data_IF_336930493006
#
_entry.id   IF_336930493006
#
_cell.length_a   1.000
_cell.length_b   1.000
_cell.length_c   1.000
_cell.angle_alpha   90.00
_cell.angle_beta   90.00
_cell.angle_gamma   90.00
#
_symmetry.space_group_name_H-M   'P 1'
#
loop_
_entity.id
_entity.type
_entity.pdbx_description
1 polymer ?
#
# COMPACT_ATOMS: atom_id res chain seq x y z
N UNK A 1 17.02 1.62 22.95
CA UNK A 1 16.25 2.89 22.23
C UNK A 1 14.61 2.24 22.47
N UNK A 2 13.84 2.70 22.90
CA UNK A 2 12.20 2.41 22.72
C UNK A 2 12.16 3.61 21.95
N UNK A 3 11.20 3.37 20.97
CA UNK A 3 10.95 4.39 19.71
C UNK A 3 9.83 4.62 20.35
N UNK A 4 9.37 6.15 19.83
CA UNK A 4 7.72 6.44 20.10
C UNK A 4 7.05 6.64 19.06
N UNK A 5 6.66 5.60 18.06
CA UNK A 5 6.39 6.03 16.46
C UNK A 5 4.75 6.90 17.19
N UNK A 6 4.90 7.41 16.14
CA UNK A 6 3.04 8.01 15.64
C UNK A 6 1.99 7.44 14.72
N UNK A 7 1.17 6.68 15.33
CA UNK A 7 0.44 5.51 14.91
C UNK A 7 -0.47 6.48 14.60
N UNK A 8 -1.12 6.81 13.31
CA UNK A 8 -2.36 7.32 12.52
C UNK A 8 -2.90 6.66 12.01
N UNK A 9 -4.66 6.95 11.94
CA UNK A 9 -5.33 6.47 10.95
C UNK A 9 -4.85 6.59 9.30
N UNK A 10 -5.75 6.15 8.52
CA UNK A 10 -5.50 6.45 7.07
C UNK A 10 -4.45 5.94 6.71
N UNK A 11 -4.19 5.11 5.12
CA UNK A 11 -2.95 5.06 4.44
C UNK A 11 -2.28 6.28 4.07
N UNK A 12 -3.25 7.50 3.10
CA UNK A 12 -2.61 8.81 3.13
C UNK A 12 -1.76 9.89 4.35
N UNK A 13 -3.00 9.98 5.32
CA UNK A 13 -2.24 10.27 6.41
C UNK A 13 -0.57 10.50 6.96
N UNK A 14 -0.07 9.06 7.08
CA UNK A 14 1.22 9.61 7.25
C UNK A 14 2.29 10.25 6.45
N UNK A 15 1.75 10.02 4.87
CA UNK A 15 2.69 10.89 4.11
C UNK A 15 2.53 12.53 4.32
N UNK A 16 0.82 12.61 4.00
CA UNK A 16 0.68 14.09 4.53
C UNK A 16 1.06 14.07 5.64
N UNK A 17 1.54 13.85 6.89
CA UNK A 17 2.33 14.14 8.07
C UNK A 17 3.87 14.34 7.49
N UNK A 18 4.46 13.19 7.00
CA UNK A 18 5.84 13.42 6.58
C UNK A 18 6.42 14.30 5.98
N UNK A 19 5.16 15.14 4.77
CA UNK A 19 5.52 16.17 3.63
C UNK A 19 5.18 17.57 4.55
N UNK A 20 4.62 17.64 5.80
CA UNK A 20 4.27 19.20 6.59
C UNK A 20 5.53 19.60 6.99
N UNK A 21 5.57 21.37 6.78
CA UNK A 21 6.20 21.54 7.09
C UNK A 21 6.24 21.14 9.06
N UNK A 22 7.04 21.47 9.82
CA UNK A 22 7.68 21.54 11.15
C UNK A 22 7.19 20.31 11.72
N UNK A 23 6.63 18.81 11.53
CA UNK A 23 6.67 17.90 11.52
C UNK A 23 8.23 17.09 11.85
N UNK A 24 8.23 16.27 12.91
CA UNK A 24 8.92 15.77 13.46
C UNK A 24 9.41 14.03 12.89
N UNK A 25 8.63 13.35 12.04
CA UNK A 25 8.00 12.31 11.50
C UNK A 25 8.86 12.44 10.51
N UNK A 26 10.11 11.37 9.93
CA UNK A 26 10.90 11.83 8.81
C UNK A 26 10.53 10.25 7.75
N UNK A 27 10.05 9.37 8.70
CA UNK A 27 9.72 8.46 7.67
C UNK A 27 8.26 7.78 8.32
N UNK A 28 7.89 6.88 7.23
CA UNK A 28 6.38 6.26 7.79
C UNK A 28 6.77 4.33 6.83
N UNK A 29 6.23 3.77 7.38
CA UNK A 29 6.27 2.02 7.03
C UNK A 29 4.69 1.84 6.27
N UNK A 30 4.12 2.33 6.62
CA UNK A 30 2.07 2.36 6.44
C UNK A 30 1.48 2.76 5.28
N UNK A 31 2.00 3.40 4.85
CA UNK A 31 1.80 4.38 3.22
C UNK A 31 1.98 3.68 2.12
N UNK A 32 1.39 4.07 1.18
CA UNK A 32 1.64 3.87 -0.28
C UNK A 32 1.86 5.01 -0.96
N UNK A 33 3.57 4.95 -1.50
CA UNK A 33 3.33 5.90 -2.47
C UNK A 33 3.86 4.74 -4.17
N UNK A 34 3.36 5.28 -5.08
CA UNK A 34 3.35 4.77 -6.29
C UNK A 34 5.52 4.74 -6.40
N UNK A 35 5.51 4.23 -7.58
CA UNK A 35 6.87 4.16 -7.40
C UNK A 35 7.69 6.02 -8.30
N UNK A 36 6.44 6.48 -8.37
CA UNK A 36 6.71 7.89 -8.65
C UNK A 36 7.26 8.72 -7.48
N UNK A 37 8.28 9.67 -7.88
CA UNK A 37 8.62 10.25 -6.87
C UNK A 37 7.67 11.39 -6.41
N UNK A 38 7.10 11.53 -5.39
CA UNK A 38 6.14 12.60 -4.56
C UNK A 38 7.18 13.73 -3.97
N UNK A 39 7.49 14.56 -4.82
CA UNK A 39 8.46 15.80 -4.54
C UNK A 39 8.03 16.22 -2.86
N UNK A 40 9.60 15.96 -2.12
CA UNK A 40 9.58 16.57 -1.17
C UNK A 40 9.90 15.15 -0.20
N UNK A 41 9.69 13.84 -0.69
CA UNK A 41 9.87 12.73 -0.57
C UNK A 41 10.68 11.76 -1.02
N UNK A 42 11.18 10.68 -0.50
CA UNK A 42 11.76 9.33 -1.39
C UNK A 42 11.23 8.14 -0.45
N UNK A 43 11.10 7.50 -1.56
CA UNK A 43 10.68 5.60 -1.02
C UNK A 43 11.92 4.36 -1.37
N UNK A 44 12.11 3.60 0.00
CA UNK A 44 13.34 2.76 -0.54
C UNK A 44 12.28 1.55 -0.21
N UNK A 45 13.20 0.19 -0.91
CA UNK A 45 12.59 -0.88 -0.22
C UNK A 45 13.61 -1.49 0.69
N UNK A 46 13.81 -2.29 1.55
CA UNK A 46 14.49 -3.14 2.36
C UNK A 46 15.14 -4.04 1.82
N UNK A 47 16.45 -4.19 1.37
CA UNK A 47 17.20 -5.25 0.78
C UNK A 47 17.95 -6.06 2.03
N UNK A 48 17.56 -5.76 3.17
CA UNK A 48 18.14 -7.24 4.14
C UNK A 48 17.22 -7.65 4.89
N UNK A 49 15.58 -7.27 4.65
CA UNK A 49 14.36 -7.94 5.30
C UNK A 49 13.78 -8.17 4.37
N UNK A 50 12.10 -8.36 5.03
CA UNK A 50 11.57 -8.78 3.98
C UNK A 50 10.27 -7.47 3.76
N UNK A 51 9.76 -6.98 2.61
CA UNK A 51 8.15 -6.30 2.76
C UNK A 51 7.15 -6.92 2.07
N UNK A 52 5.96 -5.83 2.53
CA UNK A 52 4.40 -6.40 2.03
C UNK A 52 4.33 -5.95 0.50
N UNK A 53 4.33 -6.80 -0.05
CA UNK A 53 3.21 -6.36 -1.35
C UNK A 53 2.20 -7.62 -1.59
N UNK A 54 1.32 -6.84 -2.68
CA UNK A 54 -0.13 -7.71 -2.56
C UNK A 54 -0.63 -6.96 -3.70
N UNK A 55 -1.15 -7.86 -4.89
CA UNK A 55 -2.37 -7.13 -5.75
C UNK A 55 -3.64 -6.43 -4.72
N UNK A 56 -3.95 -5.61 -5.27
CA UNK A 56 -5.37 -4.50 -5.22
C UNK A 56 -6.23 -5.49 -5.80
N UNK A 57 -7.07 -5.99 -5.48
CA UNK A 57 -8.38 -7.06 -5.49
C UNK A 57 -9.45 -5.80 -6.24
N UNK A 58 -9.83 -6.32 -7.38
CA UNK A 58 -11.33 -6.04 -7.95
C UNK A 58 -11.96 -6.80 -8.17
N UNK A 59 -13.40 -6.72 -8.19
CA UNK A 59 -14.80 -7.15 -8.20
C UNK A 59 -15.55 -6.83 -9.36
N UNK A 60 -16.57 -7.31 -9.87
CA UNK A 60 -17.74 -6.87 -10.26
C UNK A 60 -18.77 -7.38 -9.54
N UNK A 61 -19.94 -6.57 -8.74
CA UNK A 61 -21.20 -7.12 -8.17
C UNK A 61 -21.94 -7.73 -9.01
N UNK A 62 -22.93 -8.75 -8.48
CA UNK A 62 -23.25 -9.51 -9.23
C UNK A 62 -24.80 -8.94 -9.77
N UNK A 63 -25.20 -7.68 -8.61
CA UNK A 63 -26.62 -7.14 -9.19
C UNK A 63 -25.75 -5.41 -9.15
N UNK A 64 -25.10 -5.22 -10.10
CA UNK A 64 -23.86 -4.33 -10.71
C UNK A 64 -25.29 -3.74 -10.94
N UNK A 65 -25.96 -1.96 -10.97
CA UNK A 65 -26.58 -1.31 -11.69
C UNK A 65 -25.79 -0.98 -12.97
N UNK A 66 -25.00 -1.67 -13.18
CA UNK A 66 -24.25 -0.49 -14.71
C UNK A 66 -23.19 -2.12 -14.77
N UNK A 67 -23.24 -3.05 -15.04
CA UNK A 67 -22.50 -3.90 -15.42
C UNK A 67 -21.52 -3.97 -16.55
N UNK A 68 -21.67 -3.52 -17.73
CA UNK A 68 -21.01 -3.28 -18.84
C UNK A 68 -19.89 -1.81 -18.87
N UNK A 69 -20.25 -1.06 -17.54
CA UNK A 69 -19.40 0.05 -17.22
C UNK A 69 -18.63 -0.41 -16.12
N UNK A 70 -18.62 -1.76 -15.28
CA UNK A 70 -18.13 -1.81 -14.33
C UNK A 70 -17.00 -3.11 -15.15
N UNK A 71 -17.10 -4.13 -16.36
CA UNK A 71 -16.37 -4.74 -17.17
C UNK A 71 -15.22 -3.63 -18.21
N UNK A 72 -15.88 -2.31 -18.22
CA UNK A 72 -14.91 -1.27 -19.06
C UNK A 72 -14.23 -1.00 -18.52
N UNK A 73 -13.96 -0.48 -16.63
CA UNK A 73 -13.22 -0.24 -15.69
C UNK A 73 -12.19 -1.39 -15.31
N UNK A 74 -12.83 -2.63 -15.21
CA UNK A 74 -11.98 -3.60 -14.87
C UNK A 74 -10.98 -3.92 -16.39
N UNK A 75 -11.59 -3.54 -17.86
CA UNK A 75 -10.93 -3.85 -18.56
C UNK A 75 -9.97 -2.38 -18.88
N UNK A 76 -10.12 -1.27 -18.48
CA UNK A 76 -9.12 0.13 -17.97
C UNK A 76 -8.11 -0.50 -17.43
N UNK A 77 -8.53 -1.07 -16.22
CA UNK A 77 -7.22 -1.25 -15.35
C UNK A 77 -6.36 -2.18 -15.47
N UNK A 78 -6.85 -3.30 -16.53
CA UNK A 78 -5.76 -4.27 -16.98
C UNK A 78 -4.75 -3.53 -18.32
N UNK A 79 -5.54 -2.21 -18.54
CA UNK A 79 -4.59 -1.91 -20.24
C UNK A 79 -2.89 -1.78 -19.61
N UNK A 80 -2.56 -1.96 -20.83
CA UNK A 80 -0.83 -1.71 -20.23
C UNK A 80 -0.29 -0.24 -19.84
N UNK A 81 -1.39 0.77 -20.00
CA UNK A 81 -1.20 2.48 -20.08
C UNK A 81 -1.05 2.31 -18.87
N UNK A 82 -2.40 1.89 -18.29
CA UNK A 82 -2.81 1.93 -16.85
C UNK A 82 -1.95 1.30 -15.59
N UNK A 83 -1.98 0.18 -16.21
CA UNK A 83 -0.76 -1.11 -15.69
C UNK A 83 1.10 -0.42 -15.26
N UNK A 84 1.45 0.97 -16.03
CA UNK A 84 2.52 1.55 -15.86
C UNK A 84 2.51 2.64 -14.94
N UNK A 85 1.12 3.13 -14.53
CA UNK A 85 0.94 4.18 -13.56
C UNK A 85 1.17 3.81 -12.08
N UNK A 86 0.93 2.68 -11.57
CA UNK A 86 0.63 2.23 -10.29
C UNK A 86 1.49 1.27 -9.83
N UNK A 87 3.40 1.32 -9.57
CA UNK A 87 3.63 0.32 -9.50
C UNK A 87 4.53 -0.81 -10.54
N UNK A 88 3.91 -2.19 -9.55
CA UNK A 88 4.41 -3.48 -9.95
C UNK A 88 2.57 -3.72 -10.98
N UNK A 89 3.11 -3.89 -12.39
CA UNK A 89 1.98 -4.34 -13.28
C UNK A 89 1.77 -5.73 -12.79
N UNK A 90 0.49 -6.22 -12.64
CA UNK A 90 0.05 -7.34 -12.29
C UNK A 90 0.27 -8.41 -13.44
N UNK A 91 0.54 -8.21 -14.64
CA UNK A 91 0.26 -8.41 -15.91
C UNK A 91 1.96 -9.03 -16.39
N UNK A 92 2.69 -10.20 -16.95
CA UNK A 92 3.47 -10.69 -17.18
C UNK A 92 4.27 -9.91 -18.62
N UNK A 93 3.16 -9.58 -19.73
CA UNK A 93 3.42 -9.15 -20.77
C UNK A 93 3.72 -7.45 -20.99
N UNK A 94 3.32 -6.78 -19.62
CA UNK A 94 3.43 -5.26 -19.46
C UNK A 94 5.11 -5.17 -18.30
N UNK A 95 5.82 -4.59 -18.92
CA UNK A 95 6.87 -4.35 -18.16
C UNK A 95 6.55 -3.35 -16.88
N UNK A 96 7.73 -3.85 -15.56
CA UNK A 96 7.48 -2.10 -15.10
C UNK A 96 7.94 -0.88 -15.57
N UNK A 97 7.50 0.31 -15.37
CA UNK A 97 7.31 1.16 -16.35
C UNK A 97 8.84 1.66 -16.00
N UNK A 98 9.77 2.79 -16.69
CA UNK A 98 10.90 2.79 -16.73
C UNK A 98 11.31 3.88 -15.65
N UNK A 99 10.09 5.10 -15.56
CA UNK A 99 10.63 5.76 -14.45
C UNK A 99 10.81 4.79 -13.01
N UNK A 100 10.32 3.65 -12.97
CA UNK A 100 10.46 3.18 -11.37
C UNK A 100 11.82 2.05 -11.54
N UNK A 101 12.52 2.20 -10.52
CA UNK A 101 14.06 1.87 -10.70
C UNK A 101 13.89 0.63 -9.96
N UNK A 102 13.07 -0.41 -9.96
CA UNK A 102 12.92 -2.05 -9.54
C UNK A 102 12.78 -2.55 -10.66
N UNK A 103 13.55 -3.53 -10.13
CA UNK A 103 12.86 -5.35 -10.58
C UNK A 103 11.66 -5.62 -10.83
N UNK A 104 11.27 -6.47 -11.62
CA UNK A 104 10.19 -7.27 -11.96
C UNK A 104 10.04 -7.85 -10.26
N UNK A 105 8.73 -8.09 -10.10
CA UNK A 105 7.93 -8.44 -8.67
C UNK A 105 8.10 -9.88 -8.60
N UNK A 106 8.37 -10.70 -9.70
CA UNK A 106 8.38 -11.82 -9.51
C UNK A 106 10.33 -12.10 -9.40
N UNK A 107 10.66 -11.08 -9.26
CA UNK A 107 12.47 -11.43 -9.24
C UNK A 107 13.12 -11.05 -7.51
N UNK A 108 11.90 -10.37 -7.46
CA UNK A 108 12.49 -9.61 -6.07
C UNK A 108 12.15 -10.47 -4.64
N UNK A 109 13.37 -11.31 -4.06
CA UNK A 109 12.97 -12.50 -3.38
C UNK A 109 12.59 -11.76 -1.85
N UNK A 110 13.11 -10.81 -1.81
CA UNK A 110 12.04 -10.10 -0.06
C UNK A 110 11.04 -9.80 -0.19
N UNK A 111 10.31 -10.27 -0.92
CA UNK A 111 8.88 -9.95 -0.97
C UNK A 111 7.96 -11.67 -1.27
N UNK A 112 6.47 -11.82 -1.08
CA UNK A 112 5.68 -12.67 -1.12
C UNK A 112 4.56 -12.35 -1.77
N UNK A 113 3.86 -11.64 -2.63
CA UNK A 113 2.61 -11.49 -3.15
C UNK A 113 1.17 -12.10 -2.72
N UNK A 114 1.74 -13.13 -2.40
CA UNK A 114 0.39 -14.13 -2.28
C UNK A 114 0.64 -14.45 -0.64
N UNK A 115 1.51 -14.11 0.11
CA UNK A 115 1.62 -14.78 1.48
C UNK A 115 0.75 -13.29 2.08
N UNK A 116 0.50 -12.42 1.91
CA UNK A 116 -0.27 -11.11 2.73
C UNK A 116 -1.70 -11.61 2.54
N UNK A 117 -2.02 -12.10 1.54
CA UNK A 117 -4.02 -12.73 1.41
C UNK A 117 -3.86 -14.00 2.24
N UNK A 118 -3.00 -14.98 2.22
CA UNK A 118 -2.87 -16.09 3.50
C UNK A 118 -3.26 -15.60 4.76
N UNK A 119 -1.80 -14.56 5.48
CA UNK A 119 -2.38 -13.80 6.53
C UNK A 119 -3.70 -13.09 6.60
N UNK A 120 -4.07 -12.19 5.70
CA UNK A 120 -5.46 -11.60 6.25
C UNK A 120 -6.57 -12.75 6.13
N UNK A 121 -6.51 -13.96 5.31
CA UNK A 121 -7.68 -14.73 5.75
C UNK A 121 -7.34 -15.71 6.93
N UNK A 122 -6.77 -15.49 7.87
CA UNK A 122 -6.58 -15.85 9.12
C UNK A 122 -6.57 -14.38 10.53
N UNK A 123 -8.01 -14.49 10.16
CA UNK A 123 -8.21 -12.85 11.21
C UNK A 123 -8.22 -13.61 12.79
N UNK A 124 -7.86 -14.46 13.26
CA UNK A 124 -7.38 -14.33 14.71
C UNK A 124 -5.79 -13.66 14.61
N UNK A 125 -5.33 -14.87 13.74
CA UNK A 125 -3.80 -14.33 13.94
C UNK A 125 -3.45 -12.55 13.78
N UNK A 126 -4.48 -12.36 12.58
CA UNK A 126 -4.13 -10.84 12.38
C UNK A 126 -4.52 -9.99 13.57
N UNK A 127 -5.74 -10.69 14.14
CA UNK A 127 -6.02 -9.51 15.71
C UNK A 127 -5.00 -9.56 16.73
N UNK A 128 -4.42 -11.27 17.43
CA UNK A 128 -3.15 -11.06 17.58
C UNK A 128 -2.10 -10.04 17.94
N UNK A 129 -1.69 -9.73 16.08
CA UNK A 129 -0.80 -9.31 15.92
C UNK A 129 -0.72 -7.62 15.97
N UNK A 130 -2.01 -7.55 15.90
CA UNK A 130 -2.32 -6.21 15.84
C UNK A 130 -2.70 -5.66 17.59
N UNK A 131 -3.31 -6.57 18.57
CA UNK A 131 -2.93 -5.97 20.08
C UNK A 131 -1.59 -5.90 20.59
N UNK A 132 -0.90 -7.01 20.25
CA UNK A 132 0.68 -7.11 20.19
C UNK A 132 1.28 -5.53 20.22
N UNK A 133 0.85 -5.15 19.07
CA UNK A 133 1.24 -3.94 18.35
C UNK A 133 0.91 -3.00 19.29
N UNK A 134 -0.59 -2.66 19.53
CA UNK A 134 -1.17 -1.96 20.64
C UNK A 134 -0.42 -1.87 21.94
N UNK A 135 -0.12 -2.78 22.63
CA UNK A 135 0.45 -3.22 24.00
C UNK A 135 1.49 -2.24 23.71
N UNK A 136 2.54 -1.97 22.94
CA UNK A 136 3.61 -1.30 22.80
C UNK A 136 3.53 0.11 21.98
N UNK A 137 2.96 0.39 20.93
CA UNK A 137 2.78 1.80 20.30
C UNK A 137 1.50 2.19 20.88
N UNK A 138 0.22 1.87 21.19
CA UNK A 138 -1.13 2.45 21.60
C UNK A 138 -2.05 2.23 20.20
N UNK A 139 -3.01 2.73 20.04
CA UNK A 139 -3.73 2.34 19.23
C UNK A 139 -3.60 3.56 18.53
N UNK A 140 -4.29 2.84 16.70
CA UNK A 140 -4.31 4.62 15.68
C UNK A 140 -4.87 5.59 16.13
N UNK A 141 -4.13 7.33 16.40
CA UNK A 141 -4.99 7.66 16.34
C UNK A 141 -5.39 8.79 15.15
N UNK A 142 -6.30 9.63 15.33
CA UNK A 142 -6.87 10.80 14.59
C UNK A 142 -8.16 10.38 14.37
N UNK A 143 -8.75 11.28 12.74
CA UNK A 143 -9.90 11.17 12.80
C UNK A 143 -10.11 9.42 11.55
N UNK A 144 -11.30 9.13 11.65
CA UNK A 144 -11.49 8.09 10.65
C UNK A 144 -11.63 8.79 9.34
N UNK A 145 -10.47 7.86 8.52
CA UNK A 145 -10.44 8.07 7.18
C UNK A 145 -11.49 8.42 6.59
N UNK A 146 -12.94 8.23 6.74
CA UNK A 146 -14.15 8.33 6.49
C UNK A 146 -14.72 10.19 6.62
N UNK A 147 -14.07 10.89 7.89
CA UNK A 147 -14.64 12.07 8.03
C UNK A 147 -13.18 12.75 7.49
N UNK A 148 -13.13 13.52 6.23
CA UNK A 148 -12.24 14.29 5.74
C UNK A 148 -12.06 15.75 6.33
N UNK A 149 -11.55 16.03 7.54
CA UNK A 149 -11.12 17.32 8.13
C UNK A 149 -9.78 18.17 7.18
N UNK A 150 -8.87 17.64 6.31
CA UNK A 150 -7.86 17.77 5.65
C UNK A 150 -8.23 18.98 4.74
#
# INVERSE_FOLDING_TARGET
MRGNPRWVRGTGTPVTLTLTPNCTEAATFTSFAGFAAIPGSNYSLPTQTQFVSWPQTAAILKDAPHPEGAKLLHSFVLSPEFQQIMGWPVRHDVPVADNFSQLPLKDIPSTNPAAFGRFMADRGRVERLRFFLEDRIGSAQGLSPLIDDL
#
